data_IF_029174976261
#
_entry.id   IF_029174976261
#
_cell.length_a   1.000
_cell.length_b   1.000
_cell.length_c   1.000
_cell.angle_alpha   90.00
_cell.angle_beta   90.00
_cell.angle_gamma   90.00
#
_symmetry.space_group_name_H-M   'P 1'
#
loop_
_entity.id
_entity.type
_entity.pdbx_description
1 polymer ?
#
# COMPACT_ATOMS: atom_id res chain seq x y z
N UNK A 1 14.71 -17.32 4.29
CA UNK A 1 13.30 -16.37 4.50
C UNK A 1 12.77 -15.99 5.58
N UNK A 2 12.61 -16.58 6.14
CA UNK A 2 12.06 -15.75 7.35
C UNK A 2 13.36 -14.83 7.97
N UNK A 3 14.38 -15.06 8.03
CA UNK A 3 15.25 -14.50 8.48
C UNK A 3 15.71 -12.91 7.54
N UNK A 4 15.13 -13.31 6.70
CA UNK A 4 15.42 -12.11 6.17
C UNK A 4 14.55 -10.59 6.40
N UNK A 5 13.11 -11.32 6.51
CA UNK A 5 11.92 -10.15 7.15
C UNK A 5 12.45 -10.00 8.26
N UNK A 6 13.12 -10.70 8.99
CA UNK A 6 13.43 -10.21 10.62
C UNK A 6 14.71 -9.32 10.52
N UNK A 7 15.65 -9.02 9.71
CA UNK A 7 16.27 -8.83 9.38
C UNK A 7 15.81 -7.46 8.47
N UNK A 8 15.09 -7.24 7.99
CA UNK A 8 14.42 -6.08 7.86
C UNK A 8 14.29 -4.91 8.77
N UNK A 9 13.90 -5.42 9.88
CA UNK A 9 13.66 -4.90 10.85
C UNK A 9 14.90 -3.86 11.91
N UNK A 10 15.69 -5.08 11.72
CA UNK A 10 17.02 -4.97 12.21
C UNK A 10 17.58 -4.33 11.03
N UNK A 11 17.51 -4.57 9.94
CA UNK A 11 17.85 -4.14 8.57
C UNK A 11 17.91 -2.30 8.68
N UNK A 12 16.74 -1.80 9.55
CA UNK A 12 16.06 -0.48 9.85
C UNK A 12 17.83 0.22 10.25
N UNK A 13 18.69 -0.48 11.18
CA UNK A 13 19.81 -0.18 11.57
C UNK A 13 20.27 -0.63 10.79
N UNK A 14 20.90 -1.88 9.81
CA UNK A 14 21.59 -1.78 8.86
C UNK A 14 21.90 -0.67 8.05
N UNK A 15 20.28 -0.52 7.24
CA UNK A 15 20.32 0.73 6.30
C UNK A 15 20.97 2.21 6.63
N UNK A 16 20.47 2.05 8.05
CA UNK A 16 20.83 3.22 8.42
C UNK A 16 22.53 3.30 8.31
N UNK A 17 23.08 2.15 8.64
CA UNK A 17 25.02 2.22 8.52
C UNK A 17 24.86 2.96 7.09
N UNK A 18 24.13 2.08 6.33
CA UNK A 18 24.79 1.87 4.75
C UNK A 18 24.72 3.69 4.49
N UNK A 19 23.31 4.33 4.91
CA UNK A 19 23.57 5.74 4.65
C UNK A 19 24.47 6.65 5.00
N UNK A 20 24.85 6.22 6.39
CA UNK A 20 26.05 6.92 7.13
C UNK A 20 26.94 7.03 6.68
N UNK A 21 27.47 5.55 6.65
CA UNK A 21 28.95 5.05 6.32
C UNK A 21 29.47 5.36 4.59
N UNK A 22 28.56 4.84 3.82
CA UNK A 22 28.77 5.33 2.51
C UNK A 22 27.70 5.50 1.43
N UNK A 23 26.84 5.56 2.28
CA UNK A 23 26.07 5.25 1.58
C UNK A 23 24.56 6.03 1.42
N UNK A 24 24.59 6.88 1.79
CA UNK A 24 23.22 7.43 0.87
C UNK A 24 23.28 7.04 -0.28
N UNK A 25 24.02 7.41 -1.06
CA UNK A 25 24.29 6.91 -2.37
C UNK A 25 24.28 5.48 -3.00
N UNK A 26 24.85 4.39 -2.27
CA UNK A 26 24.62 3.22 -2.31
C UNK A 26 23.18 2.92 -2.02
N UNK A 27 23.07 3.23 -0.59
CA UNK A 27 21.43 2.82 -0.05
C UNK A 27 20.68 3.37 -1.24
N UNK A 28 20.46 4.69 -1.80
CA UNK A 28 19.66 5.17 -2.79
C UNK A 28 19.59 4.22 -3.70
N UNK A 29 20.97 3.63 -4.46
CA UNK A 29 20.40 2.96 -5.97
C UNK A 29 19.69 1.83 -5.64
N UNK A 30 20.46 1.20 -4.07
CA UNK A 30 19.75 -0.35 -3.52
C UNK A 30 18.26 -0.04 -3.74
N UNK A 31 17.72 0.86 -3.45
CA UNK A 31 16.43 0.87 -3.02
C UNK A 31 15.44 1.61 -3.85
N UNK A 32 16.29 2.18 -5.13
CA UNK A 32 15.32 3.03 -6.02
C UNK A 32 13.85 3.42 -5.82
N UNK A 33 13.94 1.73 -6.73
CA UNK A 33 12.69 1.73 -7.32
C UNK A 33 12.00 1.35 -6.15
N UNK A 34 11.88 0.49 -4.98
CA UNK A 34 10.85 0.86 -4.04
C UNK A 34 10.51 2.01 -3.63
N UNK A 35 11.95 3.02 -3.32
CA UNK A 35 11.28 4.95 -2.98
C UNK A 35 10.20 5.17 -4.00
N UNK A 36 10.61 4.98 -4.82
CA UNK A 36 9.90 5.10 -6.34
C UNK A 36 8.33 4.93 -5.99
N UNK A 37 8.36 3.62 -5.79
CA UNK A 37 6.87 3.40 -5.80
C UNK A 37 5.83 3.87 -4.43
N UNK A 38 6.73 3.67 -3.38
CA UNK A 38 6.26 4.87 -2.47
C UNK A 38 6.17 6.34 -2.98
N UNK A 39 7.21 7.14 -3.49
CA UNK A 39 6.76 8.42 -3.62
C UNK A 39 5.61 8.37 -4.86
N UNK A 40 5.15 7.79 -5.94
CA UNK A 40 4.06 7.84 -6.73
C UNK A 40 2.96 6.97 -5.90
N UNK A 41 2.53 6.38 -4.81
CA UNK A 41 1.93 5.91 -4.36
C UNK A 41 1.41 6.93 -3.76
N UNK A 42 2.29 7.69 -2.86
CA UNK A 42 1.95 8.99 -1.79
C UNK A 42 1.02 9.95 -2.53
N UNK A 43 1.80 10.12 -4.03
CA UNK A 43 1.07 11.57 -4.58
C UNK A 43 -0.21 10.96 -5.55
N UNK A 44 -0.46 9.50 -5.40
CA UNK A 44 -2.00 9.03 -5.99
C UNK A 44 -2.51 9.06 -4.61
N UNK A 45 -2.52 9.13 -3.61
CA UNK A 45 -3.34 9.41 -2.69
C UNK A 45 -3.87 10.88 -2.14
N UNK A 46 -3.04 11.65 -2.73
CA UNK A 46 -3.42 13.35 -2.49
C UNK A 46 -3.61 13.91 -4.06
N UNK A 47 -3.49 13.67 -4.95
CA UNK A 47 -3.27 14.33 -6.64
C UNK A 47 -5.40 13.85 -6.80
N UNK A 48 -5.18 13.97 -8.41
CA UNK A 48 -6.07 14.18 -9.25
C UNK A 48 -7.00 12.92 -8.60
N UNK A 49 -7.35 12.03 -8.35
CA UNK A 49 -7.94 10.78 -7.92
C UNK A 49 -8.72 11.27 -6.76
N UNK A 50 -8.35 12.02 -5.58
CA UNK A 50 -9.04 12.55 -4.52
C UNK A 50 -10.18 13.63 -4.89
N UNK A 51 -9.62 14.40 -6.11
CA UNK A 51 -10.47 15.46 -6.51
C UNK A 51 -11.80 15.06 -7.19
N UNK A 52 -11.53 13.43 -8.01
CA UNK A 52 -12.26 13.49 -9.42
C UNK A 52 -13.09 11.79 -8.27
N UNK A 53 -12.94 11.42 -7.21
CA UNK A 53 -13.47 10.14 -6.23
C UNK A 53 -14.10 10.48 -5.34
N UNK A 54 -13.57 12.30 -4.69
CA UNK A 54 -13.56 12.33 -3.35
C UNK A 54 -12.61 11.62 -2.47
N UNK A 55 -13.63 11.61 -0.81
CA UNK A 55 -12.65 10.67 -0.05
C UNK A 55 -12.57 9.39 0.18
N UNK A 56 -11.50 8.97 -0.02
CA UNK A 56 -11.13 7.56 -0.28
C UNK A 56 -12.10 6.66 0.73
N UNK A 57 -12.14 7.18 2.14
CA UNK A 57 -12.97 6.40 3.17
C UNK A 57 -14.67 5.91 2.83
N UNK A 58 -14.78 7.18 2.48
CA UNK A 58 -16.08 7.15 1.93
C UNK A 58 -16.55 6.39 0.97
N UNK A 59 -15.40 6.72 -0.07
CA UNK A 59 -15.87 5.06 -1.19
C UNK A 59 -15.79 4.00 -0.33
N UNK A 60 -14.85 3.90 0.51
CA UNK A 60 -14.52 2.40 0.90
C UNK A 60 -15.90 1.69 1.72
N UNK A 61 -16.24 2.75 2.44
CA UNK A 61 -17.67 2.45 3.18
C UNK A 61 -18.94 1.85 2.23
N UNK A 62 -18.95 2.84 0.97
CA UNK A 62 -20.14 2.41 0.39
C UNK A 62 -19.69 0.89 -0.50
N UNK A 63 -18.40 0.81 -0.73
CA UNK A 63 -17.98 -0.22 -1.21
C UNK A 63 -18.48 -1.21 -0.25
N UNK A 64 -17.56 -1.41 0.66
CA UNK A 64 -18.25 -2.27 2.13
C UNK A 64 -19.47 -2.63 2.00
N UNK A 65 -20.32 -1.45 2.06
CA UNK A 65 -22.10 -2.26 2.13
C UNK A 65 -22.41 -2.33 0.93
N UNK A 66 -22.01 -2.38 -0.58
CA UNK A 66 -22.77 -3.06 -1.43
C UNK A 66 -21.96 -4.47 -1.73
N UNK A 67 -21.13 -4.69 -0.88
CA UNK A 67 -20.33 -5.89 -0.74
C UNK A 67 -20.64 -7.31 -0.13
N UNK A 68 -21.58 -6.00 1.26
CA UNK A 68 -21.92 -7.39 2.37
C UNK A 68 -23.37 -7.38 1.74
N UNK A 69 -24.00 -6.87 1.21
CA UNK A 69 -25.42 -7.02 0.88
C UNK A 69 -24.97 -8.43 -0.26
N UNK A 70 -24.21 -8.10 -1.39
CA UNK A 70 -23.90 -9.38 -2.21
C UNK A 70 -23.59 -10.73 -1.59
N UNK A 71 -22.46 -10.56 -0.38
CA UNK A 71 -22.32 -11.79 0.41
C UNK A 71 -23.42 -12.01 1.26
N UNK A 72 -24.25 -11.51 1.74
CA UNK A 72 -25.55 -11.68 2.40
C UNK A 72 -24.99 -11.58 3.92
N UNK A 73 -23.91 -10.15 4.48
CA UNK A 73 -23.27 -10.19 5.62
C UNK A 73 -24.59 -9.26 6.47
N UNK A 74 -25.29 -9.64 7.27
CA UNK A 74 -25.37 -8.93 8.73
C UNK A 74 -25.04 -7.52 9.04
N UNK A 75 -23.85 -7.41 8.46
CA UNK A 75 -23.14 -6.03 9.06
C UNK A 75 -22.35 -5.54 7.80
N UNK A 76 -22.35 -4.52 7.58
CA UNK A 76 -21.08 -3.85 6.47
C UNK A 76 -19.65 -4.10 6.83
N UNK A 77 -18.97 -4.52 5.54
CA UNK A 77 -17.46 -4.49 5.41
C UNK A 77 -16.95 -2.77 5.84
N UNK A 78 -16.22 -2.95 6.88
CA UNK A 78 -15.79 -1.85 7.64
C UNK A 78 -14.77 -1.08 6.38
N UNK A 79 -14.35 0.30 6.12
CA UNK A 79 -13.53 0.71 5.62
C UNK A 79 -12.28 0.43 5.39
N UNK A 80 -11.63 -0.15 6.14
CA UNK A 80 -10.28 -0.38 6.39
C UNK A 80 -10.10 -2.26 5.96
N UNK A 81 -11.19 -2.61 5.75
CA UNK A 81 -11.01 -3.86 4.95
C UNK A 81 -11.43 -4.17 4.22
N UNK A 82 -12.19 -2.97 3.24
CA UNK A 82 -12.36 -2.78 2.11
C UNK A 82 -10.71 -2.37 1.45
N UNK A 83 -10.15 -1.33 1.98
CA UNK A 83 -8.83 -1.20 1.55
C UNK A 83 -8.13 -2.54 1.47
N UNK A 84 -8.26 -2.78 2.54
CA UNK A 84 -6.78 -4.37 2.39
C UNK A 84 -7.06 -5.06 1.43
N UNK A 85 -8.74 -5.63 1.17
CA UNK A 85 -8.86 -6.15 -0.16
C UNK A 85 -8.32 -6.10 -1.36
N UNK A 86 -8.89 -4.22 -1.48
CA UNK A 86 -7.97 -4.27 -2.56
C UNK A 86 -6.41 -4.40 -2.68
N UNK A 87 -6.10 -4.02 -1.64
CA UNK A 87 -4.77 -4.20 -1.93
C UNK A 87 -4.27 -5.71 -2.14
N UNK A 88 -5.12 -6.44 -1.43
CA UNK A 88 -4.49 -7.77 -1.87
C UNK A 88 -5.48 -8.15 -3.06
N UNK A 89 -5.77 -7.58 -3.64
CA UNK A 89 -6.53 -8.03 -5.17
C UNK A 89 -4.99 -7.20 -5.94
N UNK A 90 -4.51 -6.15 -5.69
CA UNK A 90 -3.72 -5.36 -6.55
C UNK A 90 -2.06 -6.64 -6.41
N UNK A 91 -2.03 -7.03 -4.87
CA UNK A 91 -0.77 -7.97 -5.20
C UNK A 91 -1.31 -9.23 -5.83
N UNK A 92 -2.31 -10.01 -5.87
CA UNK A 92 -2.33 -11.10 -6.45
C UNK A 92 -2.05 -10.54 -8.13
N UNK A 93 -2.70 -9.59 -8.23
CA UNK A 93 -2.17 -8.72 -10.28
C UNK A 93 -0.39 -8.84 -10.57
N UNK A 94 -0.11 -8.10 -9.18
CA UNK A 94 1.51 -8.09 -9.28
C UNK A 94 2.00 -8.95 -9.56
N UNK A 95 1.43 -10.37 -8.36
CA UNK A 95 2.22 -11.87 -8.91
C UNK A 95 2.01 -12.25 -10.29
N UNK A 96 0.91 -12.32 -10.92
CA UNK A 96 0.55 -12.98 -11.92
C UNK A 96 1.46 -11.82 -13.08
N UNK A 97 1.77 -10.70 -13.20
CA UNK A 97 2.57 -9.57 -14.06
C UNK A 97 3.44 -8.77 -13.26
N UNK A 98 4.63 -9.60 -12.89
CA UNK A 98 5.44 -8.80 -12.23
C UNK A 98 5.92 -7.31 -12.40
N UNK A 99 5.79 -7.01 -13.86
CA UNK A 99 6.67 -5.84 -14.51
C UNK A 99 5.79 -4.99 -14.55
N UNK A 100 4.39 -5.23 -14.49
CA UNK A 100 2.84 -4.04 -14.00
C UNK A 100 3.48 -3.35 -12.91
N UNK A 101 4.30 -2.26 -13.11
CA UNK A 101 4.40 -1.28 -11.75
C UNK A 101 3.25 -0.69 -11.41
N UNK A 102 1.96 -0.28 -11.70
CA UNK A 102 1.04 0.19 -11.34
C UNK A 102 0.06 -0.61 -10.16
N UNK A 103 0.52 -2.36 -10.06
CA UNK A 103 -0.03 -3.09 -9.50
C UNK A 103 0.70 -2.85 -7.89
N UNK A 104 1.66 -2.88 -8.30
CA UNK A 104 3.05 -2.66 -6.68
C UNK A 104 2.28 -1.13 -5.84
N UNK A 105 1.93 -0.15 -7.08
CA UNK A 105 1.77 0.81 -6.68
C UNK A 105 0.74 1.43 -6.24
N UNK A 106 -0.26 0.61 -6.38
CA UNK A 106 -1.72 0.57 -6.17
C UNK A 106 -2.13 0.00 -4.97
N UNK A 107 -1.33 -1.21 -4.89
CA UNK A 107 -0.91 -2.64 -3.80
C UNK A 107 -0.50 -1.29 -2.07
N UNK A 108 0.59 -0.48 -2.38
CA UNK A 108 0.59 0.54 -1.56
C UNK A 108 0.08 1.34 -1.41
N UNK A 109 -0.71 2.08 -1.99
CA UNK A 109 -1.85 3.36 -1.58
C UNK A 109 -2.82 2.89 -0.99
N UNK A 110 -3.58 1.24 -1.21
CA UNK A 110 -4.24 0.80 -0.59
C UNK A 110 -4.01 0.70 0.90
N UNK A 111 -2.97 -0.27 0.68
CA UNK A 111 -2.12 -0.17 2.49
C UNK A 111 -2.50 0.78 3.04
N UNK A 112 -1.74 1.85 3.00
CA UNK A 112 -1.41 2.94 3.48
C UNK A 112 -3.47 4.09 3.70
N UNK A 113 -4.23 3.83 2.74
CA UNK A 113 -5.41 3.87 3.26
C UNK A 113 -5.81 3.33 4.31
N UNK A 114 -5.77 1.77 4.15
CA UNK A 114 -6.39 1.28 5.44
C UNK A 114 -5.79 1.56 6.26
N UNK A 115 -4.78 1.57 6.53
CA UNK A 115 -4.13 2.09 8.31
C UNK A 115 -4.84 3.39 8.30
N UNK A 116 -5.18 4.35 7.22
CA UNK A 116 -5.97 5.62 7.54
C UNK A 116 -7.42 5.42 8.02
N UNK A 117 -7.88 4.40 7.48
CA UNK A 117 -9.13 3.80 7.53
C UNK A 117 -10.02 3.41 8.77
N UNK A 118 -8.13 3.03 9.52
CA UNK A 118 -9.34 2.36 10.58
C UNK A 118 -9.34 3.08 11.66
N UNK A 119 -9.43 3.68 12.21
CA UNK A 119 -9.83 4.93 13.46
C UNK A 119 -10.92 5.49 12.53
N UNK A 120 -12.11 4.73 11.96
CA UNK A 120 -13.46 5.15 11.42
C UNK A 120 -14.42 4.40 12.02
#
# INVERSE_FOLDING_TARGET
MVNSWNFDYAGRTTRQAILVGHGSFVGDEMYERAVNTLDTANGLIHGSRQETYGNATETARRIGMAWSSVLGLSEPIPPFQVQAMMAALKLVRGCIEPSHEDSWIDAAAYTALANDSVAL
#
